data_IF_155591212229
#
_entry.id   IF_155591212229
#
_cell.length_a   1.000
_cell.length_b   1.000
_cell.length_c   1.000
_cell.angle_alpha   90.00
_cell.angle_beta   90.00
_cell.angle_gamma   90.00
#
_symmetry.space_group_name_H-M   'P 1'
#
loop_
_entity.id
_entity.type
_entity.pdbx_description
1 polymer ?
#
# COMPACT_ATOMS: atom_id res chain seq x y z
N UNK A 1 -21.97 0.83 0.68
CA UNK A 1 -20.92 -0.07 0.04
C UNK A 1 -19.74 0.75 -0.84
N UNK A 2 -18.51 0.49 -0.27
CA UNK A 2 -17.97 1.76 -0.63
C UNK A 2 -17.32 1.59 -2.01
N UNK A 3 -16.16 2.43 -2.89
CA UNK A 3 -15.95 2.15 -3.66
C UNK A 3 -14.06 2.23 -3.54
N UNK A 4 -13.25 1.55 -4.76
CA UNK A 4 -12.07 1.31 -4.62
C UNK A 4 -11.43 1.52 -5.70
N UNK A 5 -10.94 2.44 -5.81
CA UNK A 5 -9.67 2.03 -7.08
C UNK A 5 -8.34 2.23 -6.70
N UNK A 6 -7.59 0.97 -7.76
CA UNK A 6 -6.18 0.55 -7.61
C UNK A 6 -5.41 1.68 -8.47
N UNK A 7 -4.62 2.33 -8.12
CA UNK A 7 -3.63 3.08 -9.42
C UNK A 7 -2.46 2.83 -9.25
N UNK A 8 -1.69 2.44 -10.67
CA UNK A 8 -0.09 2.06 -10.34
C UNK A 8 0.62 3.69 -10.56
N UNK A 9 1.34 3.38 -8.76
CA UNK A 9 2.30 4.52 -9.39
C UNK A 9 3.59 4.10 -9.38
N UNK A 10 4.99 5.14 -9.68
CA UNK A 10 5.82 5.20 -9.44
C UNK A 10 6.19 6.08 -8.34
N UNK A 11 7.31 5.13 -6.96
CA UNK A 11 7.51 5.79 -5.85
C UNK A 11 8.98 5.55 -5.60
N UNK A 12 9.62 6.85 -4.97
CA UNK A 12 10.82 6.83 -5.05
C UNK A 12 10.82 6.93 -3.14
N UNK A 13 11.16 5.58 -2.72
CA UNK A 13 11.28 5.55 -1.47
C UNK A 13 12.35 6.50 -1.05
N UNK A 14 12.32 6.72 0.40
CA UNK A 14 13.07 7.74 0.61
C UNK A 14 14.48 6.77 1.32
N UNK A 15 14.41 5.30 1.23
CA UNK A 15 15.62 4.73 1.52
C UNK A 15 16.40 4.23 0.71
N UNK A 16 15.91 4.63 -0.66
CA UNK A 16 16.54 3.98 -1.84
C UNK A 16 17.63 4.43 -2.23
N UNK A 17 19.36 4.13 -2.00
CA UNK A 17 20.18 4.77 -2.03
C UNK A 17 20.59 4.76 -3.69
N UNK A 18 20.28 6.05 -3.99
CA UNK A 18 20.85 6.26 -5.87
C UNK A 18 19.37 6.88 -6.56
N UNK A 19 18.49 7.23 -5.77
CA UNK A 19 17.02 7.36 -6.21
C UNK A 19 16.18 6.27 -7.01
N UNK A 20 16.17 4.78 -6.82
CA UNK A 20 15.56 3.64 -7.76
C UNK A 20 14.15 4.00 -7.01
N UNK A 21 13.46 4.44 -8.06
CA UNK A 21 11.67 4.16 -8.24
C UNK A 21 11.34 2.64 -8.66
N UNK A 22 10.77 2.71 -7.47
CA UNK A 22 9.65 1.20 -7.50
C UNK A 22 8.24 1.65 -8.10
N UNK A 23 7.46 0.32 -8.84
CA UNK A 23 6.14 0.75 -9.19
C UNK A 23 5.68 0.02 -7.91
N UNK A 24 4.09 1.00 -7.15
CA UNK A 24 3.53 0.07 -6.37
C UNK A 24 2.32 0.65 -6.73
N UNK A 25 1.30 -0.25 -6.18
CA UNK A 25 -0.40 0.19 -5.91
C UNK A 25 -1.10 1.05 -5.28
N UNK A 26 -1.23 2.19 -5.76
CA UNK A 26 -1.86 2.59 -4.30
C UNK A 26 -3.26 2.22 -4.82
N UNK A 27 -4.36 2.63 -3.92
CA UNK A 27 -5.58 2.74 -3.40
C UNK A 27 -6.69 3.60 -3.06
N UNK A 28 -7.73 3.70 -3.75
CA UNK A 28 -7.92 5.13 -3.20
C UNK A 28 -9.83 4.59 -2.81
N UNK A 29 -9.90 4.91 -1.71
CA UNK A 29 -11.22 4.42 -0.81
C UNK A 29 -12.21 5.78 -1.16
N UNK A 30 -13.19 5.22 -1.81
CA UNK A 30 -14.36 7.01 -2.05
C UNK A 30 -13.41 7.81 -2.73
N UNK A 31 -12.57 7.80 -3.67
CA UNK A 31 -11.48 8.49 -4.02
C UNK A 31 -10.63 9.28 -3.02
N UNK A 32 -10.36 8.93 -1.86
CA UNK A 32 -9.28 9.37 -0.66
C UNK A 32 -8.00 8.18 -0.53
N UNK A 33 -6.82 8.43 -0.61
CA UNK A 33 -6.28 7.95 -0.57
C UNK A 33 -6.09 6.62 1.01
N UNK A 34 -5.69 5.46 0.75
CA UNK A 34 -6.12 4.73 1.71
C UNK A 34 -5.16 5.25 2.87
N UNK A 35 -3.75 5.51 2.39
CA UNK A 35 -2.82 5.93 3.46
C UNK A 35 -3.12 7.17 4.40
N UNK A 36 -3.97 8.06 3.47
CA UNK A 36 -4.34 9.26 3.99
C UNK A 36 -5.86 8.81 5.21
N UNK A 37 -6.22 7.77 5.02
CA UNK A 37 -7.43 7.30 5.77
C UNK A 37 -6.98 6.80 7.04
N UNK A 38 -5.87 5.90 6.57
CA UNK A 38 -4.85 5.57 7.91
C UNK A 38 -3.98 6.43 8.75
N UNK A 39 -3.66 7.52 8.32
CA UNK A 39 -3.21 8.63 8.64
C UNK A 39 -3.96 8.90 10.11
N UNK A 40 -5.33 9.66 9.04
CA UNK A 40 -6.47 10.24 9.85
C UNK A 40 -6.56 9.18 11.38
N UNK A 41 -7.04 7.89 10.75
CA UNK A 41 -7.34 7.35 12.18
C UNK A 41 -6.84 7.15 12.88
N UNK A 42 -4.96 6.95 12.68
CA UNK A 42 -3.83 6.76 13.65
C UNK A 42 -3.73 8.14 14.49
N UNK A 43 -3.78 9.29 13.74
CA UNK A 43 -3.59 10.87 14.54
C UNK A 43 -4.02 11.09 15.95
N UNK A 44 -4.63 10.45 16.62
CA UNK A 44 -4.89 10.77 17.78
C UNK A 44 -3.98 10.42 18.93
N UNK A 45 -3.97 8.92 18.18
CA UNK A 45 -2.72 7.85 18.99
C UNK A 45 -1.53 8.13 19.02
N UNK A 46 -0.90 8.42 17.61
CA UNK A 46 0.33 9.30 17.52
C UNK A 46 0.69 10.56 18.12
N UNK A 47 -0.31 11.55 18.18
CA UNK A 47 -0.18 12.62 18.94
C UNK A 47 -0.08 12.38 20.64
N UNK A 48 -0.77 11.13 21.59
CA UNK A 48 -0.58 10.89 22.13
C UNK A 48 0.74 10.37 22.60
N UNK A 49 0.97 9.44 21.72
CA UNK A 49 2.81 8.97 21.86
C UNK A 49 4.16 9.45 21.97
N UNK A 50 3.50 10.63 20.93
CA UNK A 50 4.29 12.34 20.79
C UNK A 50 4.54 12.73 21.74
N UNK A 51 3.37 12.96 22.79
CA UNK A 51 3.00 13.76 24.03
C UNK A 51 4.28 12.93 25.46
N UNK A 52 3.85 12.11 25.31
CA UNK A 52 4.43 11.29 26.16
C UNK A 52 5.90 10.72 26.32
N UNK A 53 6.34 11.01 25.14
CA UNK A 53 8.06 11.53 24.37
C UNK A 53 8.10 12.35 24.44
N UNK A 54 8.13 13.55 24.71
CA UNK A 54 8.61 14.99 24.60
C UNK A 54 9.65 14.97 24.88
N UNK A 55 9.99 14.57 26.36
CA UNK A 55 11.35 14.50 26.83
C UNK A 55 12.71 14.01 26.49
N UNK A 56 11.88 13.06 25.32
CA UNK A 56 13.45 11.66 24.97
C UNK A 56 14.08 12.86 23.74
N UNK A 57 13.06 13.31 22.95
CA UNK A 57 13.64 14.14 21.47
C UNK A 57 13.71 15.59 22.19
N UNK A 58 13.91 15.89 23.21
CA UNK A 58 14.12 17.36 23.27
C UNK A 58 15.38 17.85 22.88
N UNK A 59 15.47 19.07 22.10
CA UNK A 59 14.75 19.87 21.94
C UNK A 59 13.82 19.70 21.14
N UNK A 60 13.66 18.75 20.33
CA UNK A 60 13.09 18.67 19.04
C UNK A 60 11.77 17.76 19.73
N UNK A 61 10.71 17.43 18.80
CA UNK A 61 9.31 17.26 18.81
C UNK A 61 9.76 15.31 18.78
N UNK A 62 9.65 14.71 19.16
CA UNK A 62 9.28 13.36 18.68
C UNK A 62 8.58 12.97 16.97
N UNK A 63 9.25 12.86 16.38
CA UNK A 63 8.72 11.81 15.15
C UNK A 63 6.78 11.80 14.55
N UNK A 64 5.86 12.25 14.88
CA UNK A 64 4.58 11.82 14.03
C UNK A 64 4.79 11.47 13.41
N UNK A 65 4.38 9.71 13.70
CA UNK A 65 4.12 8.64 13.19
C UNK A 65 2.71 7.86 12.57
N UNK A 66 1.93 8.99 12.58
CA UNK A 66 0.66 8.74 12.22
C UNK A 66 0.96 8.90 10.81
N UNK A 67 0.40 7.48 9.92
CA UNK A 67 0.71 7.09 8.18
C UNK A 67 1.79 6.59 7.95
N UNK A 68 3.19 7.02 8.53
CA UNK A 68 3.98 6.63 7.81
C UNK A 68 4.02 5.49 7.13
N UNK A 69 3.90 4.87 6.27
CA UNK A 69 3.57 3.68 5.66
C UNK A 69 4.23 4.01 4.15
N UNK A 70 4.02 2.34 3.63
CA UNK A 70 4.33 2.67 2.00
C UNK A 70 3.91 1.67 1.37
N UNK A 71 3.01 1.71 -0.02
CA UNK A 71 2.69 0.60 -0.52
C UNK A 71 3.79 -0.32 -0.68
N UNK A 72 2.78 -1.39 -0.88
CA UNK A 72 3.76 -2.88 -0.85
C UNK A 72 4.41 -2.59 -2.62
N UNK A 73 5.88 -3.16 -2.75
CA UNK A 73 5.99 -3.37 -4.52
C UNK A 73 5.37 -5.16 -4.42
N UNK A 74 5.11 -5.48 -5.90
CA UNK A 74 4.95 -6.54 -6.37
C UNK A 74 3.27 -7.54 -5.77
N UNK A 75 2.61 -6.51 -5.33
CA UNK A 75 1.64 -7.05 -4.93
C UNK A 75 0.18 -8.04 -5.89
N UNK A 76 0.04 -8.87 -5.78
CA UNK A 76 -1.20 -9.65 -6.87
C UNK A 76 -2.00 -9.48 -6.18
N UNK A 77 -3.15 -9.87 -7.71
CA UNK A 77 -4.42 -9.70 -7.51
C UNK A 77 -5.23 -11.04 -5.90
N UNK A 78 -4.53 -12.34 -6.19
CA UNK A 78 -4.85 -13.13 -5.32
C UNK A 78 -4.13 -12.33 -3.99
N UNK A 79 -3.18 -11.99 -3.45
CA UNK A 79 -3.12 -11.55 -2.36
C UNK A 79 -4.21 -10.37 -1.55
N UNK A 80 -4.29 -9.35 -2.74
CA UNK A 80 -5.21 -8.39 -2.12
C UNK A 80 -6.72 -8.63 -2.19
N UNK A 81 -6.84 -10.67 -2.63
CA UNK A 81 -8.14 -11.05 -2.39
C UNK A 81 -8.43 -11.83 -1.22
N UNK A 82 -7.62 -11.70 -0.43
CA UNK A 82 -7.45 -12.54 1.09
C UNK A 82 -6.21 -14.17 0.71
N UNK A 83 -6.04 -14.34 -0.56
CA UNK A 83 -5.19 -15.42 -0.60
C UNK A 83 -3.71 -15.70 0.63
N UNK A 84 -3.66 -16.75 0.42
CA UNK A 84 -2.76 -16.99 2.19
C UNK A 84 -1.42 -16.98 0.93
N UNK A 85 -0.40 -15.85 2.02
CA UNK A 85 0.95 -15.98 1.35
C UNK A 85 1.55 -17.45 1.68
N UNK A 86 2.50 -17.51 1.00
CA UNK A 86 3.26 -19.47 0.97
C UNK A 86 4.20 -18.77 2.62
N UNK A 87 4.53 -17.99 3.03
CA UNK A 87 4.65 -17.42 4.39
C UNK A 87 4.70 -15.60 5.12
N UNK A 88 3.98 -15.92 6.08
CA UNK A 88 3.28 -14.95 6.79
C UNK A 88 4.67 -13.91 7.02
N UNK A 89 5.17 -12.73 6.79
CA UNK A 89 5.87 -12.02 7.29
C UNK A 89 5.75 -11.59 9.16
N UNK A 90 6.87 -11.56 9.57
CA UNK A 90 7.05 -11.67 10.86
C UNK A 90 5.61 -10.02 11.58
N UNK A 91 5.43 -11.01 12.73
CA UNK A 91 4.02 -9.95 13.24
C UNK A 91 2.41 -10.16 12.38
N UNK A 92 3.17 -10.57 11.28
CA UNK A 92 1.54 -10.59 10.52
C UNK A 92 0.61 -12.14 10.75
N UNK A 93 -0.48 -12.35 11.34
CA UNK A 93 -1.05 -13.58 12.23
C UNK A 93 -1.51 -14.37 10.64
N UNK A 94 -1.77 -15.55 11.02
CA UNK A 94 -2.30 -16.07 9.89
C UNK A 94 -3.88 -15.70 9.75
N UNK A 95 -3.66 -15.82 8.43
CA UNK A 95 -5.09 -15.15 7.80
C UNK A 95 -5.50 -13.85 7.76
N UNK A 96 -4.70 -12.78 7.71
CA UNK A 96 -4.28 -11.64 7.64
C UNK A 96 -3.30 -11.23 6.60
N UNK A 97 -3.66 -10.33 5.69
CA UNK A 97 -2.79 -9.40 4.60
C UNK A 97 -2.34 -8.39 4.90
N UNK A 98 -1.24 -8.09 4.59
CA UNK A 98 -0.64 -6.80 4.72
C UNK A 98 -0.80 -5.74 3.46
N UNK A 99 -1.44 -4.85 4.48
CA UNK A 99 -1.74 -3.72 3.30
C UNK A 99 -1.14 -2.59 2.90
N UNK A 100 -0.41 -2.42 3.88
CA UNK A 100 0.72 -1.10 3.70
C UNK A 100 2.19 -1.48 4.92
N UNK A 101 3.15 -1.30 3.96
CA UNK A 101 4.24 -1.84 4.95
C UNK A 101 5.20 -0.25 5.95
N UNK A 102 6.21 -0.62 6.30
CA UNK A 102 7.03 0.85 7.02
C UNK A 102 7.59 1.04 5.73
N UNK A 103 7.93 2.47 5.94
CA UNK A 103 8.48 3.38 5.01
C UNK A 103 10.09 3.67 5.61
N UNK A 104 10.44 2.72 6.70
CA UNK A 104 11.72 3.08 6.80
C UNK A 104 12.72 1.78 5.80
N UNK A 105 12.12 1.20 5.12
CA UNK A 105 12.79 0.03 4.39
C UNK A 105 12.71 -1.39 4.79
N UNK A 106 12.53 -1.11 5.55
CA UNK A 106 11.79 -2.96 6.57
C UNK A 106 10.17 -3.01 6.51
N UNK A 107 9.97 -3.13 5.57
CA UNK A 107 8.13 -3.30 5.39
C UNK A 107 7.36 -4.24 6.50
N UNK A 108 8.05 -5.21 7.19
CA UNK A 108 7.42 -5.94 8.47
C UNK A 108 7.71 -5.09 9.76
N UNK A 109 8.51 -4.21 9.84
CA UNK A 109 8.26 -3.61 10.78
C UNK A 109 7.65 -2.76 11.74
N UNK A 110 6.57 -2.34 11.09
CA UNK A 110 5.33 -2.32 11.71
C UNK A 110 3.97 -2.08 10.63
N UNK A 111 3.76 -2.97 10.28
CA UNK A 111 2.94 -3.11 8.98
C UNK A 111 1.36 -3.04 9.23
N UNK A 112 0.69 -2.63 8.48
CA UNK A 112 -0.53 -2.24 8.70
C UNK A 112 -1.39 -3.96 7.90
N UNK A 113 -2.21 -4.51 8.68
CA UNK A 113 -2.64 -5.97 8.43
C UNK A 113 -4.59 -5.63 8.53
N UNK A 114 -4.90 -6.26 7.62
CA UNK A 114 -6.76 -6.76 8.02
C UNK A 114 -7.12 -8.02 7.58
N UNK A 115 -7.73 -8.66 8.25
CA UNK A 115 -8.09 -9.66 7.26
C UNK A 115 -9.44 -9.35 5.96
N UNK A 116 -9.04 -9.76 4.99
CA UNK A 116 -9.83 -9.88 3.55
C UNK A 116 -10.51 -11.11 3.53
N UNK A 117 -12.12 -11.14 3.58
CA UNK A 117 -12.97 -11.88 3.00
C UNK A 117 -13.46 -11.50 1.55
N UNK A 118 -13.07 -12.45 0.59
CA UNK A 118 -13.99 -12.46 -0.52
C UNK A 118 -14.84 -13.36 -0.55
N UNK A 119 -16.15 -13.09 -0.70
CA UNK A 119 -17.12 -13.56 -1.40
C UNK A 119 -17.13 -13.63 -2.59
N UNK A 120 -18.72 -14.32 -3.63
CA UNK A 120 -19.29 -13.86 -4.68
C UNK A 120 -19.24 -12.97 -5.08
N UNK A 121 -19.89 -11.98 -4.13
CA UNK A 121 -20.31 -10.25 -4.79
C UNK A 121 -19.32 -9.17 -3.78
N UNK A 122 -18.75 -9.66 -2.80
CA UNK A 122 -17.87 -8.40 -2.10
C UNK A 122 -16.65 -9.03 -1.63
N UNK A 123 -16.07 -8.17 -1.20
CA UNK A 123 -14.53 -7.92 -0.98
C UNK A 123 -14.68 -7.24 0.65
N UNK A 124 -14.58 -7.71 1.77
CA UNK A 124 -14.27 -6.90 2.86
C UNK A 124 -12.93 -7.05 3.61
N UNK A 125 -12.76 -5.59 3.67
CA UNK A 125 -11.41 -5.47 4.91
C UNK A 125 -11.96 -5.30 6.13
N UNK A 126 -11.15 -6.04 7.10
CA UNK A 126 -11.70 -5.83 8.63
C UNK A 126 -10.52 -6.15 9.90
N UNK A 127 -10.84 -5.67 10.79
CA UNK A 127 -9.82 -5.86 11.79
C UNK A 127 -8.53 -5.65 11.65
N UNK A 128 -8.45 -3.89 10.94
CA UNK A 128 -6.96 -3.32 10.59
C UNK A 128 -6.65 -2.90 11.83
N UNK A 129 -5.36 -3.34 11.85
CA UNK A 129 -4.09 -3.51 12.84
C UNK A 129 -2.56 -2.74 12.63
N UNK A 130 -1.93 -2.06 13.43
CA UNK A 130 -0.96 -2.06 13.39
C UNK A 130 0.00 -3.12 14.29
N UNK A 131 0.95 -3.82 13.56
CA UNK A 131 1.54 -5.02 13.63
C UNK A 131 2.62 -4.52 14.91
N UNK A 132 2.83 -3.75 15.48
CA UNK A 132 3.85 -2.89 16.46
C UNK A 132 2.83 -2.04 17.66
N UNK A 133 1.92 -1.28 17.05
CA UNK A 133 1.66 -0.75 17.91
C UNK A 133 -0.51 -0.72 17.96
N UNK A 134 -0.83 -0.70 19.25
CA UNK A 134 -2.16 -1.51 19.84
C UNK A 134 -3.08 0.18 19.94
N UNK A 135 -3.05 0.79 18.66
CA UNK A 135 -4.05 1.79 18.08
C UNK A 135 -4.77 1.84 17.77
N UNK A 136 -5.78 2.47 17.80
CA UNK A 136 -7.12 2.18 17.29
C UNK A 136 -7.43 2.27 15.54
N UNK A 137 -8.09 1.44 15.13
CA UNK A 137 -8.72 1.77 13.73
C UNK A 137 -10.49 1.90 13.48
N UNK A 138 -11.28 1.57 14.65
CA UNK A 138 -12.46 2.16 14.69
C UNK A 138 -13.13 2.88 13.68
N UNK A 139 -12.43 4.02 13.39
CA UNK A 139 -13.08 5.25 13.30
C UNK A 139 -13.25 4.84 11.18
N UNK A 140 -12.05 3.66 10.59
CA UNK A 140 -12.08 3.25 9.68
C UNK A 140 -12.92 2.17 9.50
N UNK A 141 -13.33 1.19 10.59
CA UNK A 141 -14.30 0.22 10.59
C UNK A 141 -14.24 -0.75 9.48
N UNK A 142 -15.07 -1.41 9.58
CA UNK A 142 -15.47 -2.84 8.17
C UNK A 142 -14.99 -1.74 7.12
N UNK A 143 -14.60 -2.33 5.77
CA UNK A 143 -14.97 -1.39 4.72
C UNK A 143 -14.78 -2.49 3.54
N UNK A 144 -16.11 -2.38 2.83
CA UNK A 144 -17.03 -3.44 2.08
C UNK A 144 -16.76 -2.50 0.74
N UNK A 145 -16.65 -3.55 -0.34
CA UNK A 145 -16.76 -3.38 -1.90
C UNK A 145 -17.09 -4.28 -2.51
N UNK A 146 -17.52 -3.74 -3.79
CA UNK A 146 -18.55 -4.49 -4.80
C UNK A 146 -17.06 -5.55 -5.26
N UNK A 147 -17.56 -6.45 -5.41
CA UNK A 147 -16.37 -7.87 -5.88
C UNK A 147 -16.26 -7.55 -7.48
N UNK A 148 -17.23 -7.16 -8.15
CA UNK A 148 -16.93 -7.17 -9.76
C UNK A 148 -16.40 -5.95 -10.30
N UNK A 149 -16.37 -5.04 -8.93
CA UNK A 149 -15.84 -3.06 -9.41
C UNK A 149 -14.01 -3.45 -8.71
N UNK A 150 -14.06 -4.10 -7.57
CA UNK A 150 -12.57 -4.46 -6.86
C UNK A 150 -12.00 -4.90 -7.82
N UNK A 151 -12.35 -6.23 -8.29
CA UNK A 151 -11.65 -7.03 -9.43
C UNK A 151 -11.01 -6.40 -10.66
N UNK A 152 -11.86 -5.72 -11.26
CA UNK A 152 -12.18 -4.89 -12.13
C UNK A 152 -10.85 -3.80 -12.44
N UNK A 153 -10.61 -3.02 -11.46
CA UNK A 153 -9.94 -1.98 -11.08
C UNK A 153 -8.62 -2.46 -10.87
N UNK A 154 -8.22 -3.64 -9.66
CA UNK A 154 -7.01 -4.29 -9.58
C UNK A 154 -6.75 -4.81 -11.14
N UNK A 155 -7.27 -5.56 -11.35
CA UNK A 155 -6.98 -6.08 -12.91
C UNK A 155 -6.03 -5.29 -14.00
N UNK A 156 -7.01 -3.82 -13.78
CA UNK A 156 -6.53 -2.82 -14.97
C UNK A 156 -5.26 -2.58 -14.25
N UNK A 157 -4.86 -2.03 -12.70
CA UNK A 157 -3.43 -1.33 -12.31
C UNK A 157 -2.42 -2.04 -12.18
N UNK A 158 -2.73 -3.86 -12.15
CA UNK A 158 -1.98 -4.83 -12.61
C UNK A 158 -1.56 -4.95 -14.49
N UNK A 159 -2.72 -4.75 -14.83
CA UNK A 159 -2.24 -5.24 -16.63
C UNK A 159 -2.08 -4.38 -17.56
N UNK A 160 -0.98 -3.23 -16.74
CA UNK A 160 -1.08 -1.69 -17.83
C UNK A 160 0.44 -1.93 -18.08
N UNK A 161 1.03 -3.37 -18.49
CA UNK A 161 2.19 -3.82 -19.27
C UNK A 161 1.68 -4.50 -20.31
N UNK A 162 1.99 -3.51 -21.35
CA UNK A 162 1.49 -4.06 -22.88
C UNK A 162 1.87 -3.48 -24.49
N UNK A 163 2.16 -2.01 -24.08
CA UNK A 163 2.62 -1.87 -25.03
C UNK A 163 4.00 -0.60 -25.04
N UNK A 164 5.16 -0.95 -24.94
CA UNK A 164 6.21 -0.53 -25.86
C UNK A 164 6.76 -1.52 -27.21
N UNK A 165 6.28 -1.46 -28.14
CA UNK A 165 6.87 -2.18 -29.40
C UNK A 165 8.39 -2.10 -29.14
N UNK A 166 9.11 -3.44 -29.26
CA UNK A 166 10.63 -3.32 -29.70
C UNK A 166 10.63 -3.11 -30.67
N UNK A 167 11.17 -1.62 -31.01
CA UNK A 167 11.47 -2.06 -32.74
C UNK A 167 13.13 -2.37 -32.28
N UNK A 168 13.08 -4.33 -33.32
CA UNK A 168 13.69 -4.88 -33.72
C UNK A 168 14.15 -4.35 -34.96
N UNK A 169 15.56 -4.26 -35.11
CA UNK A 169 16.05 -3.75 -36.45
C UNK A 169 15.80 -2.73 -37.07
N UNK A 170 15.71 -1.90 -37.26
CA UNK A 170 15.70 -0.69 -38.76
C UNK A 170 17.12 -0.21 -38.80
N UNK A 171 17.53 -0.15 -40.40
CA UNK A 171 18.83 -0.35 -40.74
C UNK A 171 18.81 1.12 -41.12
N UNK A 172 20.11 1.78 -40.61
CA UNK A 172 20.63 2.91 -40.80
C UNK A 172 20.83 3.34 -42.35
N UNK A 173 19.46 3.99 -42.92
CA UNK A 173 20.19 4.18 -44.57
C UNK A 173 19.84 5.66 -44.36
N UNK A 174 21.09 6.07 -44.65
CA UNK A 174 22.11 7.61 -45.10
C UNK A 174 20.88 7.79 -46.79
N UNK A 175 20.16 9.26 -47.13
CA UNK A 175 20.22 9.48 -47.72
C UNK A 175 21.32 10.28 -48.86
N UNK A 176 21.48 9.96 -50.06
CA UNK A 176 22.61 10.13 -50.80
C UNK A 176 23.70 11.23 -51.03
N UNK A 177 24.87 11.07 -51.28
CA UNK A 177 25.57 12.07 -52.08
C UNK A 177 25.94 11.09 -53.01
N UNK A 178 25.73 12.02 -54.48
CA UNK A 178 26.51 11.22 -56.30
C UNK A 178 27.21 10.29 -56.31
#
# INVERSE_FOLDING_TARGET
MRSIEFRRITHAPQWSVGGGNIEVLEYLVDGVSFLELVRRAELPDALAEQAERTAEFAPDPAPLLAGTYMYLPGLTVEHLLGAKADAAPHGVDEGETMLLGCDCGVFECWALTATITADEDTVTWSSLRNTYRDWNYDSLGTLTFARPQYETSLRAACTAIRTRPRRRGEPVQRPGDA
#
